data_IF_756637389492
#
_entry.id   IF_756637389492
#
_cell.length_a   1.000
_cell.length_b   1.000
_cell.length_c   1.000
_cell.angle_alpha   90.00
_cell.angle_beta   90.00
_cell.angle_gamma   90.00
#
_symmetry.space_group_name_H-M   'P 1'
#
loop_
_entity.id
_entity.type
_entity.pdbx_description
1 polymer ?
#
# COMPACT_ATOMS: atom_id res chain seq x y z
N UNK A 1 12.55 17.49 -3.67
CA UNK A 1 12.58 16.89 -2.86
C UNK A 1 13.30 17.87 -1.50
N UNK A 2 14.54 18.17 -2.54
CA UNK A 2 15.15 19.53 -1.18
C UNK A 2 14.55 20.99 -1.45
N UNK A 3 14.46 21.54 -2.27
CA UNK A 3 13.49 22.61 -2.23
C UNK A 3 11.95 22.52 -1.08
N UNK A 4 11.54 21.86 -1.33
CA UNK A 4 10.93 21.37 -0.28
C UNK A 4 10.84 21.33 1.27
N UNK A 5 11.74 20.46 1.43
CA UNK A 5 12.77 20.66 2.85
C UNK A 5 13.45 21.81 3.15
N UNK A 6 14.04 22.52 2.82
CA UNK A 6 14.79 23.84 2.56
C UNK A 6 13.28 24.53 2.86
N UNK A 7 12.08 24.53 2.29
CA UNK A 7 11.05 25.63 2.88
C UNK A 7 10.27 24.92 3.88
N UNK A 8 10.62 23.99 4.63
CA UNK A 8 9.69 23.20 5.69
C UNK A 8 11.04 23.95 6.64
N UNK A 9 12.46 23.47 6.44
CA UNK A 9 13.19 23.99 7.51
C UNK A 9 12.70 25.47 8.00
N UNK A 10 12.99 26.60 6.74
CA UNK A 10 12.87 27.72 6.89
C UNK A 10 11.81 28.48 7.71
N UNK A 11 10.64 28.11 7.23
CA UNK A 11 9.67 28.41 7.63
C UNK A 11 8.59 27.73 8.49
N UNK A 12 9.19 26.37 8.84
CA UNK A 12 8.68 25.77 9.74
C UNK A 12 9.64 25.63 10.89
N UNK A 13 10.36 24.61 11.02
CA UNK A 13 11.07 23.92 12.13
C UNK A 13 12.09 25.54 12.44
N UNK A 14 12.53 25.95 11.52
CA UNK A 14 13.74 27.22 12.34
C UNK A 14 13.09 28.26 12.77
N UNK A 15 11.65 28.78 12.76
CA UNK A 15 11.03 29.26 13.46
C UNK A 15 10.21 28.90 14.96
N UNK A 16 9.98 27.18 15.10
CA UNK A 16 9.77 26.40 15.91
C UNK A 16 10.92 26.27 17.17
N UNK A 17 12.19 26.66 16.31
CA UNK A 17 13.15 26.07 17.04
C UNK A 17 13.70 27.64 17.87
N UNK A 18 13.42 28.42 17.69
CA UNK A 18 13.99 29.96 17.71
C UNK A 18 15.25 30.22 17.35
N UNK A 19 15.47 29.59 16.24
CA UNK A 19 16.67 29.62 15.32
C UNK A 19 16.50 30.37 14.30
N UNK A 20 16.46 32.18 14.36
CA UNK A 20 16.40 33.39 13.10
C UNK A 20 17.68 32.75 12.15
N UNK A 21 17.26 32.25 10.50
CA UNK A 21 17.72 32.16 9.73
C UNK A 21 18.70 33.14 9.40
N UNK A 22 20.00 33.27 9.73
CA UNK A 22 20.65 34.43 9.40
C UNK A 22 20.73 34.58 7.51
N UNK A 23 20.23 36.02 7.45
CA UNK A 23 20.12 36.68 6.02
C UNK A 23 21.56 36.14 4.70
N UNK A 24 22.52 35.58 5.23
CA UNK A 24 23.75 34.47 4.60
C UNK A 24 23.27 33.36 4.03
N UNK A 25 22.01 32.42 4.68
CA UNK A 25 22.40 31.49 4.55
C UNK A 25 21.00 31.16 3.30
N UNK A 26 20.77 32.43 2.64
CA UNK A 26 19.52 32.82 1.83
C UNK A 26 20.68 31.99 0.25
N UNK A 27 21.78 32.37 0.32
CA UNK A 27 22.77 31.72 -0.89
C UNK A 27 22.80 30.31 -1.25
N UNK A 28 21.82 29.66 -1.53
CA UNK A 28 22.21 28.43 -1.93
C UNK A 28 23.52 27.83 -1.81
N UNK A 29 23.30 27.33 -0.70
CA UNK A 29 24.54 26.66 0.46
C UNK A 29 23.24 24.98 0.01
N UNK A 30 24.12 23.99 -0.39
CA UNK A 30 23.66 22.60 -0.67
C UNK A 30 22.63 22.77 0.95
N UNK A 31 21.55 22.05 1.19
CA UNK A 31 20.91 21.78 2.32
C UNK A 31 21.62 20.60 3.30
N UNK A 32 22.67 20.07 2.66
CA UNK A 32 23.28 18.90 3.49
C UNK A 32 24.72 20.05 4.22
N UNK A 33 24.78 20.77 3.44
CA UNK A 33 25.71 21.78 4.46
C UNK A 33 25.31 22.85 6.01
N UNK A 34 23.91 23.36 5.83
CA UNK A 34 23.50 24.16 6.83
C UNK A 34 23.23 23.56 8.22
N UNK A 35 22.55 21.93 8.36
CA UNK A 35 22.63 21.77 9.45
C UNK A 35 23.21 20.34 9.40
N UNK A 36 23.00 19.91 11.22
CA UNK A 36 23.42 18.91 11.52
C UNK A 36 22.59 17.56 10.85
N UNK A 37 23.76 16.12 10.67
CA UNK A 37 23.07 15.02 9.86
C UNK A 37 21.84 14.65 10.81
N UNK A 38 21.90 14.66 12.32
CA UNK A 38 21.02 14.34 13.10
C UNK A 38 19.28 15.30 13.01
N UNK A 39 19.45 16.84 12.58
CA UNK A 39 18.71 17.05 12.06
C UNK A 39 18.24 17.18 11.00
N UNK A 40 19.04 17.03 9.88
CA UNK A 40 18.07 16.59 8.82
C UNK A 40 17.15 15.46 8.49
N UNK A 41 18.22 14.13 9.26
CA UNK A 41 17.23 12.76 9.33
C UNK A 41 15.53 12.87 10.34
N UNK A 42 15.75 13.88 11.19
CA UNK A 42 14.79 13.82 11.51
C UNK A 42 13.69 14.49 10.92
N UNK A 43 13.57 15.50 10.63
CA UNK A 43 13.25 16.68 9.85
C UNK A 43 12.46 15.97 8.92
N UNK A 44 13.37 15.33 8.00
CA UNK A 44 13.20 14.21 6.70
C UNK A 44 12.35 13.40 7.17
N UNK A 45 12.20 12.68 7.95
CA UNK A 45 11.26 11.49 9.06
C UNK A 45 10.07 11.70 8.98
N UNK A 46 9.90 13.72 9.67
CA UNK A 46 8.93 13.49 10.17
C UNK A 46 8.17 13.89 8.78
N UNK A 47 8.89 15.00 8.27
CA UNK A 47 7.60 15.16 6.72
C UNK A 47 7.34 14.10 6.20
N UNK A 48 8.56 12.97 5.32
CA UNK A 48 7.76 11.75 5.18
C UNK A 48 7.13 11.58 5.69
N UNK A 49 6.43 11.08 7.05
CA UNK A 49 5.37 10.88 7.73
C UNK A 49 4.29 11.06 7.24
N UNK A 50 4.10 12.94 7.83
CA UNK A 50 3.47 13.87 7.88
C UNK A 50 2.50 14.12 6.15
N UNK A 51 3.49 13.76 5.35
CA UNK A 51 3.02 13.73 3.80
C UNK A 51 2.56 12.77 3.66
N UNK A 52 3.03 11.14 4.28
CA UNK A 52 2.39 9.89 3.78
C UNK A 52 1.05 9.71 4.42
N UNK A 53 0.95 10.14 5.93
CA UNK A 53 -0.23 10.26 6.66
C UNK A 53 -1.74 10.94 5.60
N UNK A 54 -1.01 12.37 4.81
CA UNK A 54 -2.03 13.32 4.39
C UNK A 54 -2.78 12.55 3.53
N UNK A 55 -1.44 11.41 2.48
CA UNK A 55 -1.91 11.08 1.10
C UNK A 55 -2.69 10.09 1.62
N UNK A 56 -2.66 8.90 2.61
CA UNK A 56 -3.40 8.09 2.89
C UNK A 56 -4.16 8.61 3.36
N UNK A 57 -4.77 9.64 3.84
CA UNK A 57 -6.30 9.90 4.70
C UNK A 57 -6.74 10.50 3.61
N UNK A 58 -6.16 11.51 3.10
CA UNK A 58 -6.95 11.96 1.58
C UNK A 58 -7.36 11.21 0.24
N UNK A 59 -6.58 9.98 0.27
CA UNK A 59 -7.08 8.91 -1.01
C UNK A 59 -7.78 8.23 -0.28
N UNK A 60 -7.99 7.55 1.16
CA UNK A 60 -8.35 6.75 2.09
C UNK A 60 -9.82 7.04 1.96
N UNK A 61 -9.62 8.42 2.12
CA UNK A 61 -10.90 9.08 2.90
C UNK A 61 -12.08 9.07 1.17
N UNK A 62 -11.66 9.52 0.37
CA UNK A 62 -11.96 9.67 -1.20
C UNK A 62 -12.64 8.95 -1.82
N UNK A 63 -12.09 7.64 -1.72
CA UNK A 63 -12.89 6.64 -2.43
C UNK A 63 -13.41 5.73 -1.39
N UNK A 64 -12.73 5.95 -0.01
CA UNK A 64 -14.10 5.03 0.93
C UNK A 64 -15.80 6.19 0.44
N UNK A 65 -15.37 7.07 0.66
CA UNK A 65 -16.60 8.18 0.54
C UNK A 65 -17.36 8.07 -0.91
N UNK A 66 -16.58 7.96 -2.19
CA UNK A 66 -17.06 7.97 -3.35
C UNK A 66 -17.49 6.48 -3.40
N UNK A 67 -17.06 5.30 -2.93
CA UNK A 67 -17.15 3.78 -3.23
C UNK A 67 -17.63 3.30 -2.13
N UNK A 68 -17.81 3.29 -1.19
CA UNK A 68 -18.25 2.66 0.37
C UNK A 68 -19.86 3.45 1.21
N UNK A 69 -19.56 4.71 0.57
CA UNK A 69 -20.93 5.66 1.53
C UNK A 69 -21.21 5.77 0.05
N UNK A 70 -21.25 6.55 -0.77
CA UNK A 70 -22.12 7.06 -1.93
C UNK A 70 -23.15 5.78 -2.60
N UNK A 71 -21.94 5.11 -3.06
CA UNK A 71 -22.76 4.13 -4.04
C UNK A 71 -23.01 3.03 -3.14
N UNK A 72 -23.26 3.18 -2.45
CA UNK A 72 -24.22 2.08 -1.13
C UNK A 72 -25.73 2.70 -1.55
N UNK A 73 -25.75 4.13 -1.09
CA UNK A 73 -27.11 4.88 -0.92
C UNK A 73 -27.66 4.68 -2.75
N UNK A 74 -27.29 4.59 -3.95
CA UNK A 74 -27.27 4.82 -5.17
C UNK A 74 -27.78 3.36 -5.69
N UNK A 75 -27.09 2.48 -5.13
CA UNK A 75 -27.43 0.47 -5.60
C UNK A 75 -28.23 0.20 -4.30
N UNK A 76 -28.93 1.00 -3.77
CA UNK A 76 -30.24 0.51 -2.88
C UNK A 76 -31.49 0.84 -3.68
N UNK A 77 -31.19 1.60 -5.08
CA UNK A 77 -32.31 1.45 -5.72
C UNK A 77 -32.51 -0.12 -6.04
N UNK A 78 -34.00 -0.38 -5.78
CA UNK A 78 -34.39 -2.04 -6.24
C UNK A 78 -35.09 -1.87 -7.43
N UNK A 79 -34.78 -1.50 -8.39
CA UNK A 79 -35.39 -1.41 -9.45
C UNK A 79 -34.09 -1.45 -10.32
N UNK A 80 -32.93 -0.75 -10.31
CA UNK A 80 -32.19 -0.82 -10.83
C UNK A 80 -31.40 -2.71 -11.54
N UNK A 81 -31.74 -3.01 -12.79
CA UNK A 81 -31.48 -4.04 -13.17
C UNK A 81 -30.10 -4.48 -13.58
N UNK A 82 -29.22 -3.15 -13.51
CA UNK A 82 -27.66 -3.52 -13.89
C UNK A 82 -26.70 -3.31 -12.65
N UNK A 83 -26.54 -4.37 -12.01
CA UNK A 83 -25.33 -4.30 -10.96
C UNK A 83 -23.91 -4.80 -11.83
N UNK A 84 -23.28 -4.06 -11.88
CA UNK A 84 -22.07 -3.56 -11.80
C UNK A 84 -21.60 -4.11 -10.39
N UNK A 85 -21.42 -5.26 -10.21
CA UNK A 85 -20.71 -5.88 -9.18
C UNK A 85 -19.32 -5.19 -8.98
N UNK A 86 -18.91 -4.62 -8.00
CA UNK A 86 -18.06 -3.49 -7.62
C UNK A 86 -17.37 -4.26 -6.40
N UNK A 87 -16.21 -4.63 -7.74
CA UNK A 87 -14.76 -6.01 -6.96
C UNK A 87 -15.75 -7.77 -7.51
N UNK A 88 -16.06 -7.63 -8.67
CA UNK A 88 -15.99 -8.69 -9.58
C UNK A 88 -16.85 -10.22 -8.39
N UNK A 89 -17.94 -10.75 -9.58
CA UNK A 89 -18.69 -11.11 -8.86
C UNK A 89 -17.39 -13.06 -8.02
N UNK A 90 -16.64 -12.64 -7.19
CA UNK A 90 -15.78 -13.54 -7.07
C UNK A 90 -16.39 -14.06 -5.45
N UNK A 91 -17.64 -13.37 -5.04
CA UNK A 91 -18.32 -13.78 -3.86
C UNK A 91 -19.51 -14.39 -4.07
N UNK A 92 -19.47 -15.37 -4.48
CA UNK A 92 -20.89 -16.43 -4.69
C UNK A 92 -21.96 -16.05 -3.74
N UNK A 93 -21.75 -15.38 -2.56
CA UNK A 93 -22.64 -15.61 -0.83
C UNK A 93 -23.61 -14.60 -0.77
N UNK A 94 -23.12 -13.37 -1.26
CA UNK A 94 -24.20 -12.32 -1.49
C UNK A 94 -24.82 -11.92 -2.43
N UNK A 95 -26.07 -11.89 -2.88
CA UNK A 95 -26.58 -11.99 -4.38
C UNK A 95 -27.08 -10.21 -4.32
N UNK A 96 -26.69 -9.44 -3.14
CA UNK A 96 -27.06 -8.48 -3.01
C UNK A 96 -25.44 -7.05 -2.82
N UNK A 97 -25.30 -6.71 -3.68
CA UNK A 97 -24.02 -5.71 -2.70
C UNK A 97 -24.31 -4.81 -1.86
N UNK A 98 -25.42 -4.19 -1.53
CA UNK A 98 -26.03 -3.74 -0.75
C UNK A 98 -25.56 -4.29 0.53
N UNK A 99 -25.36 -5.40 0.64
CA UNK A 99 -24.76 -5.94 1.84
C UNK A 99 -23.18 -6.21 2.24
N UNK A 100 -22.34 -5.75 2.25
CA UNK A 100 -21.13 -5.69 2.34
C UNK A 100 -20.78 -4.51 3.38
N UNK A 101 -21.02 -5.28 4.57
CA UNK A 101 -20.69 -4.54 5.72
C UNK A 101 -19.31 -4.12 6.08
N UNK A 102 -18.97 -2.80 5.82
CA UNK A 102 -17.68 -2.64 6.83
C UNK A 102 -17.85 -2.68 8.18
N UNK A 103 -16.98 -3.70 8.42
CA UNK A 103 -16.92 -3.35 10.21
C UNK A 103 -16.25 -2.19 10.53
N UNK A 104 -16.84 -1.25 11.30
CA UNK A 104 -16.05 -0.13 11.55
C UNK A 104 -14.97 -0.27 12.76
N UNK A 105 -15.11 -1.38 13.30
CA UNK A 105 -13.73 -1.76 14.58
C UNK A 105 -12.45 -2.48 13.72
N UNK A 106 -12.89 -3.42 12.26
CA UNK A 106 -11.99 -3.17 11.46
C UNK A 106 -11.19 -2.10 10.35
N UNK A 107 -11.78 -1.21 10.06
CA UNK A 107 -11.63 -0.02 9.86
C UNK A 107 -10.42 0.69 10.44
N UNK A 108 -11.24 0.88 11.88
CA UNK A 108 -10.53 1.47 13.24
C UNK A 108 -8.68 0.25 13.61
N UNK A 109 -9.17 -0.75 13.07
CA UNK A 109 -7.64 -1.66 13.51
C UNK A 109 -6.75 -1.07 11.81
N UNK A 110 -7.20 -1.19 10.80
CA UNK A 110 -6.61 -1.01 9.65
C UNK A 110 -5.92 0.76 9.25
N UNK A 111 -7.07 1.65 9.97
CA UNK A 111 -5.79 2.63 10.26
C UNK A 111 -4.75 3.05 11.00
N UNK A 112 -5.03 2.03 12.22
CA UNK A 112 -4.41 1.97 12.95
C UNK A 112 -2.88 1.05 13.27
N UNK A 113 -3.00 0.12 12.19
CA UNK A 113 -1.71 -0.39 11.75
C UNK A 113 -1.39 0.42 10.65
N UNK A 114 -1.78 1.19 9.62
CA UNK A 114 -1.58 1.61 8.64
C UNK A 114 -0.53 3.07 9.16
N UNK A 115 -1.22 4.01 10.24
CA UNK A 115 -0.38 4.87 11.02
C UNK A 115 1.05 4.79 11.37
N UNK A 116 1.02 3.26 12.21
CA UNK A 116 2.44 3.20 12.93
C UNK A 116 3.28 2.23 11.95
N UNK A 117 2.34 2.16 10.59
CA UNK A 117 3.19 1.36 9.81
C UNK A 117 4.20 2.38 8.95
N UNK A 118 3.13 3.52 8.98
CA UNK A 118 3.85 4.62 7.75
C UNK A 118 4.58 4.87 8.81
N UNK A 119 4.66 5.17 10.11
CA UNK A 119 5.79 5.91 10.62
C UNK A 119 7.11 5.03 10.84
N UNK A 120 7.17 4.25 11.12
CA UNK A 120 8.20 2.98 11.25
C UNK A 120 9.00 3.25 9.31
N UNK A 121 7.70 3.36 7.96
CA UNK A 121 8.52 2.73 6.87
C UNK A 121 8.84 4.08 6.61
N UNK A 122 8.54 5.44 7.18
CA UNK A 122 9.48 6.46 6.86
C UNK A 122 10.87 6.68 7.18
N UNK A 123 10.65 6.05 8.68
CA UNK A 123 12.21 6.34 9.28
C UNK A 123 13.01 5.54 8.00
N UNK A 124 12.74 4.77 7.40
CA UNK A 124 13.68 3.49 6.78
C UNK A 124 13.94 4.43 5.38
N UNK A 125 12.47 5.00 5.46
CA UNK A 125 12.75 5.70 3.81
C UNK A 125 13.93 7.24 4.18
N UNK A 126 13.77 7.58 5.26
CA UNK A 126 14.18 8.91 5.56
C UNK A 126 16.06 8.50 5.52
N UNK A 127 16.47 7.20 5.57
CA UNK A 127 17.34 6.76 5.80
C UNK A 127 18.23 6.63 3.98
N UNK A 128 17.18 6.21 3.82
CA UNK A 128 17.72 6.15 2.25
C UNK A 128 17.61 7.31 1.33
N UNK A 129 16.66 8.22 1.72
CA UNK A 129 16.69 9.47 1.37
C UNK A 129 17.98 10.57 1.78
N UNK A 130 18.45 9.95 3.15
CA UNK A 130 19.80 10.69 3.60
C UNK A 130 20.61 10.18 2.27
N UNK A 131 20.94 8.84 2.22
CA UNK A 131 21.99 8.71 1.14
C UNK A 131 21.70 9.26 -0.18
N UNK A 132 20.17 9.79 -0.40
CA UNK A 132 20.35 10.69 -1.53
C UNK A 132 20.98 12.15 -1.90
N UNK A 133 21.21 12.55 -0.95
CA UNK A 133 21.65 13.97 -0.37
C UNK A 133 22.94 13.67 -0.09
N UNK A 134 23.58 12.86 -0.05
CA UNK A 134 24.92 12.43 -0.32
C UNK A 134 25.84 11.95 -1.62
N UNK A 135 24.22 12.10 -2.46
CA UNK A 135 24.58 11.77 -3.74
C UNK A 135 24.57 10.46 -4.44
N UNK A 136 24.27 9.70 -3.30
CA UNK A 136 23.36 8.11 -3.99
C UNK A 136 22.37 7.53 -5.38
N UNK A 137 22.00 8.92 -5.29
CA UNK A 137 20.91 9.07 -6.64
C UNK A 137 21.13 9.82 -8.07
N UNK A 138 20.42 9.05 -8.96
CA UNK A 138 20.13 9.46 -10.43
C UNK A 138 19.73 10.58 -10.55
N UNK A 139 19.07 11.18 -9.49
CA UNK A 139 17.73 12.60 -9.44
C UNK A 139 18.44 13.50 -10.36
N UNK A 140 17.93 14.06 -11.38
CA UNK A 140 18.35 15.48 -11.87
C UNK A 140 17.11 16.61 -12.12
N UNK A 141 17.12 17.97 -12.03
CA UNK A 141 15.96 18.84 -11.84
C UNK A 141 16.16 19.50 -13.28
N UNK A 142 17.32 19.65 -14.60
CA UNK A 142 17.40 20.21 -15.33
C UNK A 142 17.28 18.96 -17.03
N UNK A 143 15.89 19.09 -17.28
CA UNK A 143 15.22 18.43 -18.56
C UNK A 143 16.21 18.41 -19.42
N UNK A 144 17.25 19.43 -19.85
CA UNK A 144 18.12 19.43 -20.74
C UNK A 144 19.05 18.21 -20.67
N UNK A 145 19.40 17.62 -19.37
CA UNK A 145 20.38 16.88 -18.50
C UNK A 145 20.61 15.49 -20.05
N UNK A 146 18.98 15.39 -20.03
CA UNK A 146 18.78 14.27 -20.74
C UNK A 146 17.46 14.28 -21.75
N UNK A 147 17.16 15.51 -22.04
CA UNK A 147 16.16 16.18 -22.85
C UNK A 147 14.57 15.24 -22.80
N UNK A 148 13.70 16.05 -23.78
CA UNK A 148 12.36 15.59 -23.14
C UNK A 148 11.41 14.08 -23.94
N UNK A 149 12.84 13.43 -24.55
CA UNK A 149 12.26 11.63 -24.92
C UNK A 149 12.32 10.87 -23.45
N UNK A 150 13.48 11.42 -23.35
CA UNK A 150 14.01 10.46 -21.93
C UNK A 150 12.90 10.82 -20.24
N UNK A 151 12.88 12.55 -20.40
CA UNK A 151 11.66 12.64 -19.54
C UNK A 151 10.36 12.09 -19.78
N UNK A 152 9.87 12.05 -20.77
CA UNK A 152 8.54 11.11 -20.60
C UNK A 152 8.94 9.34 -20.88
N UNK A 153 9.57 9.19 -21.17
CA UNK A 153 9.97 7.25 -21.45
C UNK A 153 10.04 6.95 -19.65
N UNK A 154 11.35 7.86 -18.95
CA UNK A 154 11.10 7.46 -17.40
C UNK A 154 10.06 7.22 -16.43
N UNK A 155 9.14 7.16 -16.48
CA UNK A 155 7.85 7.00 -15.58
C UNK A 155 7.69 5.62 -16.30
N UNK A 156 7.36 5.10 -17.74
CA UNK A 156 7.41 3.94 -18.05
C UNK A 156 8.25 2.70 -17.74
N UNK A 157 9.49 3.09 -17.49
CA UNK A 157 10.61 2.60 -17.81
C UNK A 157 10.49 2.33 -16.03
N UNK A 158 10.03 3.52 -15.15
CA UNK A 158 9.72 3.42 -13.77
C UNK A 158 9.10 1.94 -13.09
N UNK A 159 7.63 2.49 -14.18
CA UNK A 159 6.66 1.47 -13.52
C UNK A 159 7.00 -0.07 -13.92
N UNK A 160 7.45 0.11 -15.21
CA UNK A 160 8.06 -1.73 -15.74
C UNK A 160 8.84 -2.50 -14.19
N UNK A 161 10.38 -1.76 -14.35
CA UNK A 161 11.28 -2.24 -13.56
C UNK A 161 10.84 -2.22 -11.89
N UNK A 162 9.91 -1.29 -11.63
CA UNK A 162 9.50 -1.50 -9.89
C UNK A 162 8.19 -2.61 -10.29
N UNK A 163 7.47 -2.55 -11.14
CA UNK A 163 6.48 -4.05 -11.19
C UNK A 163 7.16 -5.15 -11.27
N UNK A 164 8.28 -5.38 -11.97
CA UNK A 164 9.00 -6.68 -11.76
C UNK A 164 9.41 -6.81 -10.76
N UNK A 165 10.30 -6.04 -10.24
CA UNK A 165 10.88 -5.98 -8.74
C UNK A 165 9.74 -6.48 -7.41
N UNK A 166 9.03 -5.98 -7.63
CA UNK A 166 7.30 -5.95 -6.82
C UNK A 166 7.13 -7.16 -7.00
N UNK A 167 6.77 -7.77 -7.87
CA UNK A 167 6.64 -9.37 -7.96
C UNK A 167 7.26 -10.37 -7.69
N UNK A 168 8.47 -9.87 -7.63
CA UNK A 168 9.74 -11.20 -6.89
C UNK A 168 9.55 -10.99 -5.23
N UNK A 169 9.63 -9.74 -4.97
CA UNK A 169 9.27 -9.65 -3.41
C UNK A 169 8.39 -10.02 -2.74
N UNK A 170 7.16 -9.33 -3.33
CA UNK A 170 5.97 -10.14 -2.76
C UNK A 170 5.67 -11.77 -2.94
N UNK A 171 5.89 -12.38 -3.98
CA UNK A 171 5.80 -13.47 -3.96
C UNK A 171 7.02 -14.31 -3.29
N UNK A 172 8.13 -13.92 -2.64
CA UNK A 172 8.96 -14.09 -1.58
C UNK A 172 8.24 -13.77 -0.28
N UNK A 173 7.73 -12.95 -0.48
CA UNK A 173 6.96 -12.47 0.81
C UNK A 173 5.84 -13.69 1.37
N UNK A 174 5.16 -14.37 0.42
CA UNK A 174 4.14 -15.98 0.48
C UNK A 174 5.24 -17.36 0.82
N UNK A 175 6.77 -17.14 0.53
CA UNK A 175 7.31 -18.38 1.65
C UNK A 175 7.05 -18.88 3.06
N UNK A 176 6.96 -19.44 3.67
CA UNK A 176 6.94 -20.06 4.74
C UNK A 176 7.47 -19.31 5.49
N UNK A 177 9.13 -18.99 5.16
CA UNK A 177 9.89 -18.20 6.40
C UNK A 177 9.80 -17.41 6.57
N UNK A 178 9.22 -16.35 5.71
CA UNK A 178 8.93 -15.04 5.48
C UNK A 178 7.73 -14.22 5.96
N UNK A 179 7.12 -15.12 5.47
CA UNK A 179 5.29 -15.01 5.62
C UNK A 179 4.73 -14.45 6.96
N UNK A 180 5.71 -14.65 7.68
CA UNK A 180 5.22 -13.86 8.62
C UNK A 180 4.96 -11.99 8.58
N UNK A 181 5.64 -11.42 7.82
CA UNK A 181 6.17 -10.08 7.18
C UNK A 181 4.70 -9.66 6.78
N UNK A 182 4.55 -10.53 6.08
CA UNK A 182 3.19 -10.03 5.18
C UNK A 182 1.98 -10.47 5.86
N UNK A 183 1.76 -11.39 6.52
CA UNK A 183 0.40 -12.02 7.23
C UNK A 183 -0.55 -11.19 7.13
N UNK A 184 0.42 -9.42 8.41
CA UNK A 184 -0.51 -9.07 8.92
C UNK A 184 -1.26 -7.87 7.47
N UNK A 185 -1.04 -7.94 6.28
CA UNK A 185 -1.84 -7.62 5.32
C UNK A 185 -3.13 -8.50 4.79
N UNK A 186 -2.42 -10.04 4.58
CA UNK A 186 -3.33 -10.53 4.47
C UNK A 186 -4.49 -11.30 5.53
N UNK A 187 -4.29 -10.72 6.86
CA UNK A 187 -5.22 -10.78 8.00
C UNK A 187 -6.98 -9.89 7.61
N UNK A 188 -6.89 -9.04 6.58
CA UNK A 188 -8.01 -8.46 6.20
C UNK A 188 -8.38 -9.01 4.55
N UNK A 189 -9.25 -10.32 4.10
CA UNK A 189 -9.21 -10.73 3.16
C UNK A 189 -9.85 -9.75 2.79
N UNK A 190 -11.22 -8.87 2.77
CA UNK A 190 -11.86 -8.11 2.43
C UNK A 190 -11.42 -6.85 2.45
N UNK A 191 -10.95 -6.04 1.31
CA UNK A 191 -9.59 -4.85 1.21
C UNK A 191 -10.96 -4.08 1.86
N UNK A 192 -10.21 -2.72 2.75
CA UNK A 192 -10.99 -1.41 2.22
C UNK A 192 -9.89 -0.35 1.87
N UNK A 193 -10.11 0.90 1.30
CA UNK A 193 -8.86 2.12 1.03
C UNK A 193 -8.55 1.75 2.22
N UNK A 194 -9.08 1.43 3.49
CA UNK A 194 -8.06 2.00 4.83
C UNK A 194 -6.71 0.90 5.09
N UNK A 195 -7.23 -0.54 4.40
CA UNK A 195 -5.83 -1.39 4.56
C UNK A 195 -4.74 -1.08 3.48
N UNK A 196 -4.97 -0.48 2.34
CA UNK A 196 -4.08 0.11 1.64
C UNK A 196 -2.49 -0.15 2.29
N UNK A 197 -2.17 0.04 3.28
CA UNK A 197 -1.03 0.68 4.13
C UNK A 197 -0.99 0.19 5.55
N UNK A 198 -1.61 -0.86 5.92
CA UNK A 198 -2.15 -2.46 6.78
C UNK A 198 -1.48 -3.19 7.18
N UNK A 199 0.48 -3.34 6.54
CA UNK A 199 0.88 -4.01 6.96
C UNK A 199 2.27 -3.75 7.85
N UNK A 200 3.06 -5.14 7.82
CA UNK A 200 4.22 -4.57 8.62
C UNK A 200 5.06 -3.94 8.26
N UNK A 201 5.89 -3.02 8.62
CA UNK A 201 6.65 -1.99 7.98
C UNK A 201 8.09 -2.22 7.48
N UNK A 202 8.79 -3.97 7.32
CA UNK A 202 9.21 -4.27 7.26
C UNK A 202 9.03 -4.98 5.55
N UNK A 203 7.69 -5.35 5.63
CA UNK A 203 6.68 -5.33 4.58
C UNK A 203 6.92 -4.19 3.23
N UNK A 204 5.60 -3.13 4.14
CA UNK A 204 5.90 -2.26 2.94
C UNK A 204 7.13 -1.23 2.71
N UNK A 205 8.07 -1.67 3.40
CA UNK A 205 9.10 -0.73 3.11
C UNK A 205 10.47 -1.67 1.90
N UNK A 206 9.68 -3.24 2.28
CA UNK A 206 10.30 -3.77 1.22
C UNK A 206 9.89 -3.82 -0.12
N UNK A 207 8.37 -3.86 -0.54
CA UNK A 207 7.83 -3.51 -1.58
C UNK A 207 7.83 -2.09 -2.24
N UNK A 208 8.10 -1.39 -1.37
CA UNK A 208 8.65 0.25 -1.88
C UNK A 208 10.26 0.53 -1.88
N UNK A 209 10.50 -0.75 -1.62
CA UNK A 209 12.16 -0.36 -1.82
C UNK A 209 12.81 -0.38 -3.13
N UNK A 210 12.26 -0.78 -4.39
CA UNK A 210 12.02 -0.71 -5.83
C UNK A 210 11.69 0.60 -6.09
N UNK A 211 11.27 1.14 -5.64
CA UNK A 211 10.88 2.95 -6.40
C UNK A 211 12.30 3.60 -6.14
N UNK A 212 13.16 3.60 -5.01
CA UNK A 212 14.12 4.00 -4.28
C UNK A 212 15.27 3.44 -5.23
N UNK A 213 15.65 1.98 -5.59
CA UNK A 213 16.46 1.40 -6.12
C UNK A 213 16.54 2.14 -7.78
N UNK A 214 15.56 2.21 -8.49
CA UNK A 214 15.32 2.66 -9.80
C UNK A 214 16.11 3.98 -9.52
N UNK A 215 15.79 4.93 -9.08
CA UNK A 215 16.62 5.99 -9.29
C UNK A 215 18.35 5.95 -8.48
N UNK A 216 18.88 4.83 -8.22
CA UNK A 216 20.25 4.90 -8.03
C UNK A 216 20.43 4.09 -9.29
N UNK A 217 20.45 3.27 -9.88
CA UNK A 217 20.40 3.11 -11.14
C UNK A 217 20.49 3.78 -12.21
N UNK A 218 19.14 4.22 -12.00
CA UNK A 218 18.40 5.10 -13.97
C UNK A 218 18.18 6.51 -13.52
N UNK A 219 18.54 7.20 -14.21
CA UNK A 219 17.89 8.45 -13.85
C UNK A 219 17.33 9.04 -14.31
N UNK A 220 16.25 9.81 -13.31
CA UNK A 220 14.46 10.30 -13.24
C UNK A 220 15.01 11.96 -13.30
N UNK A 221 13.74 12.53 -13.36
CA UNK A 221 13.52 14.00 -13.10
C UNK A 221 12.96 13.92 -11.86
N UNK A 222 13.45 15.03 -10.62
CA UNK A 222 13.45 14.76 -9.15
C UNK A 222 11.72 15.07 -9.05
N UNK A 223 11.16 16.13 -9.63
CA UNK A 223 10.05 16.36 -9.75
C UNK A 223 8.78 15.33 -9.93
N UNK A 224 9.08 14.58 -11.41
CA UNK A 224 8.51 13.52 -11.97
C UNK A 224 8.54 12.28 -10.79
N UNK A 225 9.77 11.82 -10.39
CA UNK A 225 9.72 10.69 -9.33
C UNK A 225 8.87 10.85 -8.19
N UNK A 226 8.83 12.62 -7.63
CA UNK A 226 7.74 12.25 -6.75
C UNK A 226 6.72 12.19 -7.28
N UNK A 227 6.27 13.08 -8.07
CA UNK A 227 4.68 12.71 -8.74
C UNK A 227 4.24 11.23 -9.43
N UNK A 228 5.47 10.52 -9.39
CA UNK A 228 5.53 8.91 -9.67
C UNK A 228 5.33 8.38 -8.34
N UNK A 229 5.70 8.74 -7.24
CA UNK A 229 5.64 8.19 -5.88
C UNK A 229 3.97 8.46 -5.44
N UNK A 230 3.65 9.52 -5.57
CA UNK A 230 1.81 9.87 -5.34
C UNK A 230 0.92 9.16 -6.27
N UNK A 231 1.39 9.29 -7.48
CA UNK A 231 0.54 7.96 -8.34
C UNK A 231 0.57 6.86 -7.83
N UNK A 232 1.88 6.43 -7.20
CA UNK A 232 1.58 5.08 -6.78
C UNK A 232 0.85 4.75 -5.39
N UNK A 233 1.45 5.94 -4.79
CA UNK A 233 0.11 5.63 -3.56
C UNK A 233 -1.32 5.82 -3.97
N UNK A 234 -1.80 6.53 -4.91
CA UNK A 234 -3.15 6.43 -4.74
C UNK A 234 -3.46 5.26 -5.48
N UNK A 235 -2.68 4.40 -6.34
CA UNK A 235 -2.70 3.24 -6.83
C UNK A 235 -3.25 2.34 -6.00
N UNK A 236 -2.00 2.25 -5.34
CA UNK A 236 -2.24 1.29 -3.92
C UNK A 236 -3.15 1.39 -3.14
N UNK A 237 -4.05 2.32 -2.92
CA UNK A 237 -5.39 2.49 -1.98
C UNK A 237 -6.31 2.07 -3.04
N UNK A 238 -6.38 2.31 -4.80
CA UNK A 238 -7.08 2.11 -5.43
C UNK A 238 -7.17 0.53 -5.40
N UNK A 239 -6.49 -0.44 -5.59
CA UNK A 239 -6.18 -1.93 -5.77
C UNK A 239 -6.61 -2.73 -4.24
N UNK A 240 -7.47 -1.81 -3.44
CA UNK A 240 -7.63 -2.28 -2.19
C UNK A 240 -9.29 -1.70 -1.81
N UNK A 241 -9.80 -0.22 -2.54
CA UNK A 241 -10.94 -0.03 -3.18
C UNK A 241 -12.29 -0.66 -3.44
N UNK A 242 -11.90 -2.02 -3.96
CA UNK A 242 -12.66 -3.15 -4.37
C UNK A 242 -13.37 -2.08 -5.94
N UNK A 243 -12.82 -0.94 -6.47
CA UNK A 243 -13.13 -0.98 -7.87
C UNK A 243 -12.44 -1.32 -8.72
N UNK A 244 -13.03 -1.66 -9.85
CA UNK A 244 -12.22 -2.50 -10.77
C UNK A 244 -12.68 -2.11 -11.90
N UNK A 245 -11.44 -0.88 -12.90
CA UNK A 245 -11.94 -1.43 -14.20
C UNK A 245 -10.89 -2.24 -14.84
N UNK A 246 -11.98 -3.10 -16.24
CA UNK A 246 -11.43 -4.03 -16.32
C UNK A 246 -10.49 -3.37 -17.47
N UNK A 247 -9.42 -3.67 -17.74
CA UNK A 247 -8.08 -2.84 -18.65
C UNK A 247 -7.41 -4.37 -18.80
N UNK A 248 -6.95 -4.80 -19.84
CA UNK A 248 -6.12 -5.74 -20.36
C UNK A 248 -4.70 -5.43 -20.15
N UNK A 249 -4.52 -6.39 -19.33
CA UNK A 249 -2.74 -6.44 -18.82
C UNK A 249 -2.66 -5.89 -17.18
N UNK A 250 -3.42 -4.95 -16.76
CA UNK A 250 -3.59 -4.04 -15.55
C UNK A 250 -4.10 -4.87 -14.61
N UNK A 251 -3.55 -4.64 -13.60
CA UNK A 251 -3.64 -5.50 -12.05
C UNK A 251 -4.50 -5.03 -11.56
N UNK A 252 -5.69 -4.76 -11.20
CA UNK A 252 -6.50 -3.93 -10.50
C UNK A 252 -7.05 -4.37 -9.22
N UNK A 253 -7.86 -3.35 -8.74
CA UNK A 253 -8.99 -4.22 -7.03
C UNK A 253 -9.24 -5.91 -7.30
N UNK A 254 -9.99 -5.85 -8.42
CA UNK A 254 -10.60 -7.67 -8.46
C UNK A 254 -9.37 -8.51 -8.78
N UNK A 255 -8.13 -8.35 -9.47
CA UNK A 255 -6.73 -9.05 -9.10
C UNK A 255 -6.24 -9.46 -7.69
N UNK A 256 -6.11 -8.00 -7.06
CA UNK A 256 -5.57 -7.63 -5.99
C UNK A 256 -6.54 -8.46 -4.83
N UNK A 257 -8.04 -8.54 -5.01
CA UNK A 257 -8.73 -9.10 -3.71
C UNK A 257 -8.82 -10.67 -3.96
N UNK A 258 -8.58 -10.73 -5.10
CA UNK A 258 -8.60 -12.29 -5.13
C UNK A 258 -6.92 -12.86 -4.70
N UNK A 259 -6.07 -12.03 -4.88
CA UNK A 259 -4.87 -12.28 -4.28
C UNK A 259 -4.93 -12.73 -2.52
N UNK A 260 -5.83 -11.83 -1.93
CA UNK A 260 -6.07 -11.26 -0.74
C UNK A 260 -7.02 -12.79 0.22
N UNK A 261 -7.95 -13.27 -1.28
CA UNK A 261 -8.52 -14.25 -1.00
C UNK A 261 -7.76 -15.85 -1.16
N UNK A 262 -6.88 -15.92 -1.64
CA UNK A 262 -6.24 -17.06 -2.45
C UNK A 262 -5.00 -17.04 -2.33
N UNK A 263 -4.17 -16.07 -2.22
CA UNK A 263 -2.72 -16.23 -1.48
C UNK A 263 -1.56 -16.45 -2.73
N UNK A 264 -2.08 -17.39 -3.88
CA UNK A 264 -0.55 -18.19 -4.29
C UNK A 264 -0.93 -17.52 -5.88
N UNK A 265 -1.87 -16.38 -5.87
CA UNK A 265 -1.93 -15.72 -7.35
C UNK A 265 -2.14 -14.52 -7.49
N UNK A 266 -1.78 -13.40 -8.32
CA UNK A 266 -2.09 -12.12 -8.96
C UNK A 266 -0.76 -11.27 -7.70
N UNK A 267 0.39 -11.35 -8.16
CA UNK A 267 1.32 -10.95 -7.24
C UNK A 267 2.29 -9.31 -8.01
N UNK A 268 1.34 -9.18 -9.20
CA UNK A 268 2.09 -8.06 -9.84
C UNK A 268 1.64 -6.84 -9.38
N UNK A 269 2.11 -5.32 -8.97
CA UNK A 269 1.37 -4.43 -8.28
C UNK A 269 0.71 -3.49 -9.39
N UNK A 270 1.51 -3.48 -10.43
CA UNK A 270 0.11 -2.55 -11.49
C UNK A 270 0.32 -3.74 -12.93
N UNK A 271 0.75 -4.38 -12.77
CA UNK A 271 0.44 -5.47 -14.50
C UNK A 271 0.30 -6.87 -14.01
N UNK A 272 -0.56 -7.26 -15.03
CA UNK A 272 0.02 -8.87 -15.01
C UNK A 272 0.80 -10.02 -15.49
N UNK A 273 1.60 -9.04 -16.22
CA UNK A 273 2.54 -9.68 -17.34
C UNK A 273 3.79 -10.98 -16.84
N UNK A 274 3.93 -10.25 -15.24
CA UNK A 274 5.14 -10.99 -14.43
C UNK A 274 4.16 -12.30 -13.94
N UNK A 275 2.75 -12.07 -13.73
CA UNK A 275 1.94 -12.98 -12.86
C UNK A 275 1.48 -14.29 -14.43
N UNK A 276 1.90 -13.32 -15.22
CA UNK A 276 1.15 -14.40 -16.78
C UNK A 276 2.27 -15.30 -17.15
N UNK A 277 4.01 -14.37 -16.78
CA UNK A 277 5.26 -15.11 -17.47
C UNK A 277 5.59 -16.48 -16.42
N UNK A 278 5.11 -16.49 -15.08
CA UNK A 278 5.85 -16.73 -13.85
C UNK A 278 4.53 -17.90 -13.49
N UNK A 279 3.37 -18.05 -14.39
CA UNK A 279 2.42 -19.39 -13.76
C UNK A 279 1.45 -18.59 -12.60
N UNK A 280 1.53 -17.86 -12.14
CA UNK A 280 0.62 -16.99 -10.98
C UNK A 280 -0.55 -16.09 -11.29
N UNK A 281 -1.04 -16.02 -12.65
CA UNK A 281 -2.12 -15.04 -13.31
C UNK A 281 -3.34 -15.97 -13.11
N UNK A 282 -4.34 -15.26 -12.46
CA UNK A 282 -5.41 -15.85 -12.04
C UNK A 282 -6.46 -14.80 -12.64
N UNK A 283 -6.89 -14.90 -13.64
CA UNK A 283 -7.76 -14.08 -13.74
C UNK A 283 -9.18 -13.84 -12.84
N UNK A 284 -9.69 -12.95 -12.37
CA UNK A 284 -11.09 -12.76 -11.48
C UNK A 284 -11.94 -12.35 -11.83
N UNK A 285 -12.45 -12.57 -13.64
CA UNK A 285 -13.51 -12.47 -14.59
C UNK A 285 -13.74 -13.69 -14.87
N UNK A 286 -12.92 -14.95 -14.99
CA UNK A 286 -13.71 -16.33 -15.27
C UNK A 286 -14.35 -16.53 -14.24
N UNK A 287 -15.75 -16.30 -14.47
CA UNK A 287 -16.66 -17.71 -13.90
C UNK A 287 -16.23 -19.37 -13.74
N UNK A 288 -15.57 -19.74 -12.58
CA UNK A 288 -15.28 -20.80 -12.17
C UNK A 288 -16.57 -21.91 -12.80
N UNK A 289 -16.13 -23.02 -13.71
CA UNK A 289 -17.18 -23.97 -13.90
C UNK A 289 -18.20 -23.89 -12.79
N UNK A 290 -19.40 -24.23 -12.98
CA UNK A 290 -20.39 -24.59 -11.59
C UNK A 290 -20.89 -25.44 -10.94
N UNK A 291 -20.11 -26.77 -11.22
CA UNK A 291 -19.63 -27.75 -11.13
C UNK A 291 -18.17 -28.56 -10.35
N UNK A 292 -17.61 -27.44 -9.18
CA UNK A 292 -17.50 -28.22 -7.75
C UNK A 292 -17.88 -29.04 -7.75
N UNK A 293 -17.30 -30.57 -7.59
CA UNK A 293 -17.97 -32.01 -7.56
C UNK A 293 -17.69 -31.39 -5.61
N UNK A 294 -19.00 -31.57 -4.68
CA UNK A 294 -18.91 -31.20 -3.27
C UNK A 294 -17.11 -31.65 -2.61
N UNK A 295 -16.93 -32.64 -3.35
CA UNK A 295 -15.75 -33.55 -2.82
C UNK A 295 -14.63 -32.39 -2.75
N UNK A 296 -14.32 -31.67 -3.83
CA UNK A 296 -13.78 -30.31 -4.34
C UNK A 296 -13.59 -29.14 -2.93
N UNK A 297 -14.95 -29.10 -3.27
CA UNK A 297 -15.51 -27.94 -2.48
C UNK A 297 -15.18 -28.16 -0.57
N UNK A 298 -15.73 -29.80 -0.17
CA UNK A 298 -14.92 -29.78 1.07
C UNK A 298 -13.28 -29.93 1.12
N UNK A 299 -12.89 -29.83 0.29
CA UNK A 299 -11.13 -30.22 -0.25
C UNK A 299 -11.12 -28.62 0.59
N UNK A 300 -11.42 -27.85 -0.11
CA UNK A 300 -10.94 -26.38 -0.37
C UNK A 300 -11.32 -25.58 0.95
N UNK A 301 -12.36 -25.80 1.47
CA UNK A 301 -12.68 -25.43 2.87
C UNK A 301 -11.86 -26.19 3.77
N UNK A 302 -11.26 -27.13 3.51
CA UNK A 302 -10.55 -27.87 4.79
C UNK A 302 -9.26 -27.11 4.88
N UNK A 303 -8.79 -26.84 3.36
CA UNK A 303 -7.45 -26.38 3.41
C UNK A 303 -7.73 -25.22 3.71
N UNK A 304 -8.32 -24.55 3.47
CA UNK A 304 -8.72 -22.84 3.88
C UNK A 304 -8.80 -22.88 5.74
N UNK A 305 -9.26 -24.20 6.24
CA UNK A 305 -9.57 -23.88 7.52
C UNK A 305 -8.34 -24.94 8.22
N UNK A 306 -7.22 -25.15 7.62
CA UNK A 306 -6.01 -25.20 8.15
C UNK A 306 -5.34 -24.46 8.13
N UNK A 307 -4.93 -23.51 6.63
CA UNK A 307 -4.39 -22.48 6.84
C UNK A 307 -4.76 -21.67 7.56
N UNK A 308 -6.03 -20.95 8.10
CA UNK A 308 -6.35 -20.54 8.97
C UNK A 308 -6.06 -20.53 10.56
N UNK A 309 -6.32 -21.73 10.65
CA UNK A 309 -5.57 -22.32 11.83
C UNK A 309 -4.41 -22.79 11.90
N UNK A 310 -3.28 -22.28 11.03
CA UNK A 310 -1.91 -22.22 11.19
C UNK A 310 -1.57 -20.59 11.15
N UNK A 311 -2.48 -19.94 10.48
CA UNK A 311 -2.02 -18.37 10.69
C UNK A 311 -2.94 -18.39 12.06
N UNK A 312 -3.88 -18.42 12.65
CA UNK A 312 -4.32 -18.54 13.59
C UNK A 312 -2.82 -18.09 15.10
N UNK A 313 -2.37 -19.44 14.71
CA UNK A 313 -1.15 -20.00 15.83
C UNK A 313 -0.11 -18.99 16.01
N UNK A 314 0.11 -18.20 14.86
CA UNK A 314 1.43 -17.55 14.54
C UNK A 314 1.09 -16.08 14.70
N UNK A 315 -0.45 -15.61 14.94
CA UNK A 315 -1.01 -13.95 15.04
C UNK A 315 0.27 -13.04 15.90
N UNK A 316 0.26 -11.80 15.40
CA UNK A 316 1.12 -11.41 16.48
C UNK A 316 -0.14 -11.14 17.73
N UNK A 317 0.22 -10.77 18.71
CA UNK A 317 -0.62 -10.73 20.08
C UNK A 317 -1.22 -9.49 20.46
N UNK A 318 -1.20 -8.85 19.31
CA UNK A 318 -1.86 -7.10 19.36
C UNK A 318 -3.11 -6.87 18.84
N UNK A 319 -3.44 -8.37 18.03
CA UNK A 319 -4.76 -8.15 17.19
C UNK A 319 -5.62 -8.92 18.08
N UNK A 320 -6.94 -8.65 18.24
CA UNK A 320 -8.51 -9.37 19.01
C UNK A 320 -8.35 -10.52 17.92
N UNK A 321 -8.81 -11.64 18.48
CA UNK A 321 -9.51 -12.58 17.93
C UNK A 321 -10.77 -12.09 17.47
N UNK A 322 -11.47 -12.19 16.20
CA UNK A 322 -12.55 -11.79 15.53
C UNK A 322 -13.39 -12.76 15.56
N UNK A 323 -13.23 -13.80 15.86
CA UNK A 323 -14.40 -15.02 15.86
C UNK A 323 -14.43 -15.48 17.32
N UNK A 324 -13.70 -15.17 18.32
CA UNK A 324 -13.99 -15.17 20.09
C UNK A 324 -15.32 -14.47 20.17
N UNK A 325 -15.65 -15.24 20.62
CA UNK A 325 -17.65 -14.62 21.57
C UNK A 325 -17.08 -13.12 22.65
N UNK A 326 -17.72 -12.13 22.48
CA UNK A 326 -17.47 -11.29 23.03
C UNK A 326 -17.00 -11.59 24.90
N UNK A 327 -17.69 -12.03 25.54
CA UNK A 327 -17.35 -12.87 26.51
C UNK A 327 -16.09 -13.38 26.75
N UNK A 328 -15.41 -13.85 25.84
CA UNK A 328 -13.94 -14.56 25.80
C UNK A 328 -12.97 -13.23 25.69
N UNK A 329 -13.27 -12.47 25.12
CA UNK A 329 -12.48 -11.44 24.90
C UNK A 329 -12.81 -10.01 26.05
N UNK A 330 -13.40 -10.31 26.95
CA UNK A 330 -13.64 -9.64 28.23
C UNK A 330 -12.98 -10.32 28.84
N UNK A 331 -12.45 -11.67 29.00
CA UNK A 331 -12.24 -12.12 30.08
C UNK A 331 -10.42 -12.34 29.55
N UNK A 332 -10.16 -12.35 28.35
CA UNK A 332 -8.45 -12.15 27.79
C UNK A 332 -8.42 -10.99 28.32
N UNK A 333 -8.89 -9.44 27.82
CA UNK A 333 -8.27 -8.39 28.54
C UNK A 333 -8.40 -8.28 30.34
N UNK A 334 -9.16 -8.89 30.99
CA UNK A 334 -9.31 -8.81 32.84
C UNK A 334 -7.51 -9.71 33.09
N UNK A 335 -7.73 -10.94 32.44
CA UNK A 335 -6.64 -11.88 32.63
C UNK A 335 -5.18 -10.94 32.22
N UNK A 336 -5.56 -9.80 31.48
CA UNK A 336 -3.60 -8.95 31.16
C UNK A 336 -3.60 -7.55 31.77
N UNK A 337 -4.40 -7.45 32.93
CA UNK A 337 -4.86 -6.56 32.93
C UNK A 337 -4.02 -6.73 35.10
N UNK A 338 -3.74 -7.72 35.48
CA UNK A 338 -3.39 -8.38 36.06
C UNK A 338 -2.05 -9.11 36.10
#
# INVERSE_FOLDING_TARGET
MDELLELTNVWIVDPLLGEVASEKQHEYAPWSESYSFKRQFIVLWAFLYISSMFVYILFGSSTFFAFFVKQRTTNLDPNRKEHHAIGGKTHAHTENPAYWPWDNQQIRNEMWVSTWSLFIMAGLTACVDMYFLLGGSKLYKDIDEYGYVYFFLSPFLFLFFTDALIYWIHRILHWPSVYWLHKLHHYYKETTPWSAFSFHPLDGFAQSFPYHLFVMFFPMHSRLYTLTLMIVGLWTVNIHDRMTLRLWGVNGAAHHTNHHTKFNYNYGQYFTWSDQLFGTFKDPYQQWPYELDETVLEKVKKDDLLELQAARKVAPVFLPDPDLPENQQEEKKKKKAQ
#
